data_IF_507161758254
#
_entry.id   IF_507161758254
#
_cell.length_a   1.000
_cell.length_b   1.000
_cell.length_c   1.000
_cell.angle_alpha   90.00
_cell.angle_beta   90.00
_cell.angle_gamma   90.00
#
_symmetry.space_group_name_H-M   'P 1'
#
loop_
_entity.id
_entity.type
_entity.pdbx_description
1 polymer ?
#
# COMPACT_ATOMS: atom_id res chain seq x y z
N UNK A 1 -5.84 10.48 -8.51
CA UNK A 1 -7.12 10.55 -8.98
C UNK A 1 -7.38 9.11 -9.71
N UNK A 2 -8.69 8.52 -10.04
CA UNK A 2 -9.22 7.32 -10.21
C UNK A 2 -8.45 6.90 -11.25
N UNK A 3 -8.36 7.64 -12.52
CA UNK A 3 -7.70 7.58 -13.44
C UNK A 3 -5.92 6.70 -13.34
N UNK A 4 -5.56 7.32 -12.24
CA UNK A 4 -4.18 6.51 -12.39
C UNK A 4 -4.26 5.47 -11.59
N UNK A 5 -5.17 4.69 -10.88
CA UNK A 5 -5.55 3.74 -10.34
C UNK A 5 -5.52 2.59 -11.18
N UNK A 6 -4.17 1.23 -11.06
CA UNK A 6 -4.57 0.07 -11.64
C UNK A 6 -5.00 -0.54 -11.40
N UNK A 7 -5.77 -1.36 -12.49
CA UNK A 7 -6.92 -2.27 -11.84
C UNK A 7 -6.01 -3.77 -11.63
N UNK A 8 -7.20 -4.50 -10.65
CA UNK A 8 -6.52 -5.43 -9.52
C UNK A 8 -5.57 -6.88 -10.83
N UNK A 9 -6.00 -6.62 -11.96
CA UNK A 9 -5.06 -7.46 -12.68
C UNK A 9 -3.82 -7.01 -13.26
N UNK A 10 -3.59 -5.41 -13.21
CA UNK A 10 -2.38 -4.65 -13.20
C UNK A 10 -1.58 -5.12 -12.36
N UNK A 11 -2.19 -4.78 -11.14
CA UNK A 11 -1.23 -5.21 -10.20
C UNK A 11 -0.71 -6.31 -9.86
N UNK A 12 -1.41 -7.37 -10.20
CA UNK A 12 -0.84 -8.40 -9.97
C UNK A 12 0.12 -8.95 -11.28
N UNK A 13 -0.28 -8.36 -11.98
CA UNK A 13 0.95 -8.84 -13.30
C UNK A 13 2.42 -7.97 -12.90
N UNK A 14 2.05 -6.73 -12.04
CA UNK A 14 3.42 -5.84 -11.72
C UNK A 14 4.23 -6.70 -11.12
N UNK A 15 3.30 -7.24 -10.25
CA UNK A 15 4.33 -8.10 -8.66
C UNK A 15 4.68 -9.65 -9.61
N UNK A 16 3.94 -10.16 -10.49
CA UNK A 16 4.94 -10.68 -11.12
C UNK A 16 5.98 -11.08 -12.07
N UNK A 17 5.76 -9.27 -12.64
CA UNK A 17 7.27 -8.46 -13.54
C UNK A 17 8.02 -8.61 -12.41
N UNK A 18 8.57 -8.54 -10.99
CA UNK A 18 9.21 -8.04 -10.63
C UNK A 18 8.84 -6.55 -10.35
N UNK A 19 8.16 -5.90 -10.41
CA UNK A 19 8.03 -4.42 -10.36
C UNK A 19 7.44 -3.49 -9.24
N UNK A 20 6.86 -4.53 -8.69
CA UNK A 20 6.08 -4.12 -7.15
C UNK A 20 6.28 -5.16 -6.37
N UNK A 21 6.43 -5.01 -5.36
CA UNK A 21 6.96 -5.60 -3.73
C UNK A 21 5.21 -5.90 -3.63
N UNK A 22 4.66 -7.49 -3.02
CA UNK A 22 3.30 -7.67 -2.62
C UNK A 22 2.67 -7.34 -1.96
N UNK A 23 1.43 -6.67 -1.76
CA UNK A 23 0.98 -6.14 -1.00
C UNK A 23 0.98 -7.03 0.73
N UNK A 24 0.65 -8.35 0.70
CA UNK A 24 1.19 -9.43 1.84
C UNK A 24 2.28 -9.19 2.51
N UNK A 25 3.29 -8.86 1.61
CA UNK A 25 4.91 -8.46 2.47
C UNK A 25 4.44 -6.66 3.37
N UNK A 26 3.78 -5.99 2.56
CA UNK A 26 3.76 -4.78 2.67
C UNK A 26 2.58 -4.55 4.16
N UNK A 27 1.57 -5.76 4.39
CA UNK A 27 0.70 -5.43 5.49
C UNK A 27 1.49 -6.39 6.53
N UNK A 28 2.43 -7.01 6.69
CA UNK A 28 3.46 -7.93 7.37
C UNK A 28 4.22 -7.07 8.10
N UNK A 29 5.01 -6.37 6.97
CA UNK A 29 5.91 -5.30 7.85
C UNK A 29 5.09 -3.57 8.50
N UNK A 30 3.61 -3.57 7.81
CA UNK A 30 2.79 -2.59 9.18
C UNK A 30 2.49 -3.11 10.24
N UNK A 31 2.10 -4.30 9.62
CA UNK A 31 1.72 -5.36 11.42
C UNK A 31 2.19 -4.92 12.40
N UNK A 32 3.88 -5.43 12.10
CA UNK A 32 4.57 -5.41 13.17
C UNK A 32 4.99 -4.50 13.74
N UNK A 33 4.73 -3.41 12.95
CA UNK A 33 5.15 -1.71 13.19
C UNK A 33 3.97 -0.92 14.00
N UNK A 34 3.01 -1.59 13.77
CA UNK A 34 1.74 0.02 14.39
C UNK A 34 0.63 -1.93 14.71
N UNK A 35 0.93 -2.62 14.26
CA UNK A 35 -0.27 -3.80 14.36
C UNK A 35 -1.48 -3.35 13.83
N UNK A 36 -2.52 -4.55 14.30
CA UNK A 36 -3.96 -4.19 13.60
C UNK A 36 -4.01 -4.88 12.19
N UNK A 37 -4.88 -4.02 11.31
CA UNK A 37 -5.15 -5.01 10.18
C UNK A 37 -5.32 -3.95 8.99
N UNK A 38 -5.32 -4.29 7.86
CA UNK A 38 -5.61 -3.41 6.89
C UNK A 38 -7.29 -3.35 6.43
N UNK A 39 -7.72 -2.01 6.25
CA UNK A 39 -8.93 -1.80 5.91
C UNK A 39 -8.79 -1.64 4.61
N UNK A 40 -8.12 -1.18 3.76
CA UNK A 40 -8.53 -1.14 2.40
C UNK A 40 -7.09 -0.95 1.72
N UNK A 41 -6.87 -1.28 0.43
CA UNK A 41 -5.87 -0.85 -0.17
C UNK A 41 -5.43 -0.64 -1.91
N UNK A 42 -4.86 0.41 -2.16
CA UNK A 42 -5.15 0.66 -3.84
C UNK A 42 -3.65 0.81 -4.27
N UNK A 43 -3.74 0.61 -5.58
CA UNK A 43 -2.42 0.54 -6.39
C UNK A 43 -2.43 1.89 -7.44
N UNK A 44 -1.80 2.82 -7.31
CA UNK A 44 -1.78 4.19 -8.22
C UNK A 44 -0.41 4.53 -8.93
N UNK A 45 -0.70 4.79 -9.69
CA UNK A 45 0.63 4.99 -10.58
C UNK A 45 0.89 6.53 -10.62
N UNK A 46 1.75 7.15 -9.63
CA UNK A 46 2.44 8.39 -9.64
C UNK A 46 3.30 8.57 -10.28
N UNK A 47 2.82 9.65 -11.75
CA UNK A 47 4.25 9.66 -12.53
C UNK A 47 5.19 9.03 -13.01
N UNK A 48 4.44 7.27 -12.92
CA UNK A 48 5.24 6.04 -13.17
C UNK A 48 6.20 5.31 -12.42
N UNK A 49 5.79 6.17 -11.13
CA UNK A 49 5.94 5.67 -9.62
C UNK A 49 4.95 4.88 -9.12
N UNK A 50 5.17 4.03 -9.07
CA UNK A 50 3.79 2.68 -8.26
C UNK A 50 3.69 2.92 -6.97
N UNK A 51 2.49 3.02 -6.44
CA UNK A 51 2.40 3.91 -5.30
C UNK A 51 1.23 2.91 -4.76
N UNK A 52 1.23 2.22 -3.58
CA UNK A 52 -0.44 1.83 -2.95
C UNK A 52 -0.67 3.09 -1.59
N UNK A 53 -1.82 3.09 -1.83
CA UNK A 53 -2.42 4.10 -0.86
C UNK A 53 -3.09 3.05 0.49
N UNK A 54 -2.96 2.58 1.36
CA UNK A 54 -3.41 2.11 2.08
C UNK A 54 -3.87 2.68 3.21
N UNK A 55 -5.44 1.72 3.76
CA UNK A 55 -6.01 2.24 5.00
C UNK A 55 -6.05 1.19 6.19
N UNK A 56 -5.57 1.43 7.08
CA UNK A 56 -5.02 0.66 8.19
C UNK A 56 -5.75 1.16 9.75
N UNK A 57 -6.24 -0.03 10.21
CA UNK A 57 -6.37 0.21 11.62
C UNK A 57 -5.18 -0.53 12.32
N UNK A 58 -4.91 0.26 13.83
CA UNK A 58 -3.76 0.24 14.45
C UNK A 58 -4.48 -0.74 15.44
N UNK A 59 -3.15 -1.43 16.09
CA UNK A 59 -3.90 -2.00 16.68
C UNK A 59 -4.60 -1.83 18.44
N UNK A 60 -4.22 0.01 18.66
CA UNK A 60 -4.96 0.46 19.67
C UNK A 60 -6.10 1.75 19.07
N UNK A 61 -7.16 0.55 17.68
CA UNK A 61 -7.71 1.19 17.20
C UNK A 61 -8.05 2.31 16.68
N UNK A 62 -6.63 2.83 16.01
CA UNK A 62 -6.42 4.38 15.25
C UNK A 62 -6.55 3.89 13.89
N UNK A 63 -7.06 4.48 13.13
CA UNK A 63 -7.49 4.43 11.98
C UNK A 63 -6.34 5.41 11.21
N UNK A 64 -5.33 4.82 10.08
CA UNK A 64 -4.45 5.38 9.36
C UNK A 64 -4.46 5.19 8.18
N UNK A 65 -3.62 5.94 6.80
CA UNK A 65 -3.59 5.54 6.05
C UNK A 65 -2.23 6.21 5.67
N UNK A 66 -1.55 5.13 5.11
CA UNK A 66 -0.01 5.14 4.54
C UNK A 66 -0.20 5.37 3.10
N UNK A 67 1.06 5.75 2.37
CA UNK A 67 0.99 6.06 1.44
C UNK A 67 2.73 5.23 1.00
N UNK A 68 2.94 3.94 0.33
CA UNK A 68 3.95 3.33 0.16
C UNK A 68 4.54 3.06 -1.01
N UNK A 69 6.01 3.47 -1.21
CA UNK A 69 6.27 3.00 -2.94
C UNK A 69 5.92 1.67 -2.71
N UNK A 70 5.63 1.15 -3.87
CA UNK A 70 5.10 0.40 -4.21
C UNK A 70 6.55 -1.04 -4.95
N UNK A 71 7.59 0.10 -5.42
CA UNK A 71 8.67 -0.85 -5.64
C UNK A 71 9.23 -1.55 -4.40
N UNK A 72 9.22 -0.96 -3.36
CA UNK A 72 10.51 -0.79 -2.26
C UNK A 72 9.69 -1.71 -1.75
N UNK A 73 8.58 -0.84 -1.04
CA UNK A 73 7.89 -0.90 0.15
C UNK A 73 8.06 0.03 0.90
N UNK A 74 8.91 1.10 1.11
CA UNK A 74 8.83 1.46 1.84
C UNK A 74 8.04 3.05 1.81
N UNK A 75 7.40 3.62 3.41
CA UNK A 75 6.77 4.10 3.44
C UNK A 75 6.67 5.65 3.66
N UNK A 76 6.44 6.16 2.66
CA UNK A 76 6.35 7.71 2.17
C UNK A 76 5.67 8.26 2.97
N UNK A 77 4.36 8.38 3.34
CA UNK A 77 3.76 9.38 3.85
C UNK A 77 3.17 8.36 5.14
N UNK A 78 2.50 8.93 6.16
CA UNK A 78 1.77 8.64 7.37
C UNK A 78 0.63 10.03 7.32
N UNK A 79 -1.00 9.24 7.36
CA UNK A 79 -1.57 10.46 7.59
C UNK A 79 -3.13 9.63 9.20
N UNK A 80 -3.18 9.93 9.44
CA UNK A 80 -4.56 10.03 10.29
C UNK A 80 -4.09 10.27 11.99
N UNK A 81 -4.90 9.77 12.90
CA UNK A 81 -5.09 10.21 14.57
C UNK A 81 -4.57 9.15 15.32
#
# INVERSE_FOLDING_TARGET
DWRNQWSPGQARDSVRQGKTVPLSQIFQSLKRQYGGYQLGADLFDNGGKPQYKIDWMTGDGRKMRFTVDARTGAVLDRQGA
#
